data_IF_744744528059
#
_entry.id   IF_744744528059
#
_cell.length_a   1.000
_cell.length_b   1.000
_cell.length_c   1.000
_cell.angle_alpha   90.00
_cell.angle_beta   90.00
_cell.angle_gamma   90.00
#
_symmetry.space_group_name_H-M   'P 1'
#
loop_
_entity.id
_entity.type
_entity.pdbx_description
1 polymer ?
#
# COMPACT_ATOMS: atom_id res chain seq x y z
N UNK A 1 -18.71 -5.27 -10.53
CA UNK A 1 -18.89 -4.04 -9.47
C UNK A 1 -18.85 -3.20 -10.00
N UNK A 2 -19.70 -2.19 -8.77
CA UNK A 2 -19.88 -0.59 -9.01
C UNK A 2 -18.62 0.10 -9.11
N UNK A 3 -18.39 0.87 -10.36
CA UNK A 3 -16.75 1.65 -10.07
C UNK A 3 -17.30 3.10 -10.18
N UNK A 4 -16.83 3.72 -9.05
CA UNK A 4 -17.27 4.76 -8.37
C UNK A 4 -15.74 5.59 -8.20
N UNK A 5 -15.52 6.97 -9.29
CA UNK A 5 -14.51 7.45 -9.44
C UNK A 5 -14.43 8.34 -8.09
N UNK A 6 -13.24 8.35 -7.59
CA UNK A 6 -12.55 9.12 -6.82
C UNK A 6 -11.55 10.58 -6.89
N UNK A 7 -11.03 10.19 -7.99
CA UNK A 7 -10.20 11.10 -8.77
C UNK A 7 -10.35 11.36 -9.69
N UNK A 8 -10.35 12.31 -10.42
CA UNK A 8 -10.50 13.37 -11.56
C UNK A 8 -9.46 14.14 -12.12
N UNK A 9 -9.19 14.22 -13.57
CA UNK A 9 -8.39 15.21 -14.31
C UNK A 9 -9.21 16.25 -13.70
N UNK A 10 -7.29 17.44 -13.63
CA UNK A 10 -7.87 19.29 -13.48
C UNK A 10 -8.86 19.09 -14.39
N UNK A 11 -9.83 20.00 -13.70
CA UNK A 11 -11.03 20.99 -14.81
C UNK A 11 -11.77 20.08 -15.29
N UNK A 12 -12.06 18.93 -15.21
CA UNK A 12 -13.35 17.92 -15.32
C UNK A 12 -14.58 18.40 -14.75
N UNK A 13 -15.79 17.96 -14.96
CA UNK A 13 -16.89 17.98 -13.80
C UNK A 13 -17.48 16.96 -13.35
N UNK A 14 -17.12 17.00 -11.78
CA UNK A 14 -17.55 15.78 -10.86
C UNK A 14 -18.78 14.79 -11.03
N UNK A 15 -19.73 15.79 -11.44
CA UNK A 15 -20.54 15.12 -11.87
C UNK A 15 -20.81 13.99 -12.99
N UNK A 16 -20.17 14.36 -14.08
CA UNK A 16 -20.06 13.68 -15.17
C UNK A 16 -19.02 12.45 -15.44
N UNK A 17 -18.17 13.07 -14.87
CA UNK A 17 -17.01 11.91 -14.84
C UNK A 17 -17.19 10.84 -14.74
N UNK A 18 -16.54 9.87 -15.29
CA UNK A 18 -16.88 8.17 -15.10
C UNK A 18 -15.71 7.09 -15.61
N UNK A 19 -15.78 6.84 -14.90
CA UNK A 19 -14.41 5.27 -15.48
C UNK A 19 -14.88 4.69 -16.32
N UNK A 20 -15.20 3.69 -17.52
CA UNK A 20 -15.34 3.23 -18.42
C UNK A 20 -14.59 2.39 -19.02
N UNK A 21 -13.47 2.54 -19.62
CA UNK A 21 -12.71 1.61 -20.15
C UNK A 21 -11.59 1.31 -18.93
N UNK A 22 -10.96 2.31 -18.52
CA UNK A 22 -10.00 2.15 -18.30
C UNK A 22 -9.52 3.21 -16.84
N UNK A 23 -8.53 2.62 -15.58
CA UNK A 23 -8.59 3.25 -14.76
C UNK A 23 -7.63 4.47 -14.93
N UNK A 24 -8.12 5.78 -13.93
CA UNK A 24 -7.36 6.72 -14.40
C UNK A 24 -6.62 6.45 -12.83
N UNK A 25 -5.16 7.06 -13.65
CA UNK A 25 -3.81 6.67 -12.81
C UNK A 25 -3.25 7.90 -12.11
N UNK A 26 -3.48 8.94 -13.00
CA UNK A 26 -2.95 10.53 -13.21
C UNK A 26 -2.90 11.59 -11.65
N UNK A 27 -2.37 11.91 -11.66
CA UNK A 27 -2.70 13.26 -10.80
C UNK A 27 -3.97 13.92 -10.78
N UNK A 28 -4.49 14.24 -10.18
CA UNK A 28 -6.10 15.22 -10.40
C UNK A 28 -6.72 15.21 -9.19
N UNK A 29 -8.04 15.78 -8.87
CA UNK A 29 -8.35 16.30 -7.70
C UNK A 29 -9.78 15.60 -7.31
N UNK A 30 -9.76 15.16 -5.81
CA UNK A 30 -10.14 14.32 -5.38
C UNK A 30 -11.91 14.63 -5.70
N UNK A 31 -12.94 14.12 -5.49
CA UNK A 31 -14.00 13.82 -5.94
C UNK A 31 -15.22 12.65 -5.06
N UNK A 32 -16.07 12.52 -4.70
CA UNK A 32 -17.02 11.90 -4.15
C UNK A 32 -16.49 11.56 -2.83
N UNK A 33 -15.77 12.46 -2.34
CA UNK A 33 -14.61 11.66 -0.70
C UNK A 33 -15.57 12.88 0.33
N UNK A 34 -16.51 13.40 0.09
CA UNK A 34 -16.90 14.46 1.11
C UNK A 34 -15.63 15.34 1.32
N UNK A 35 -15.30 15.62 2.97
CA UNK A 35 -14.33 16.54 3.00
C UNK A 35 -12.75 16.47 2.64
N UNK A 36 -12.92 15.76 1.95
CA UNK A 36 -11.54 15.90 0.57
C UNK A 36 -11.78 16.29 -0.79
N UNK A 37 -13.29 16.17 -1.17
CA UNK A 37 -13.60 17.02 -2.06
C UNK A 37 -12.49 18.37 -2.53
N UNK A 38 -12.16 18.22 -3.46
CA UNK A 38 -11.36 19.42 -4.20
C UNK A 38 -9.88 19.40 -3.77
N UNK A 39 -9.09 18.88 -2.64
CA UNK A 39 -8.33 17.98 -2.59
C UNK A 39 -7.28 17.99 -3.34
N UNK A 40 -5.73 18.41 -3.58
CA UNK A 40 -4.70 17.44 -4.25
C UNK A 40 -4.52 15.60 -3.66
N UNK A 41 -4.55 14.81 -4.61
CA UNK A 41 -4.22 13.36 -3.40
C UNK A 41 -3.42 13.27 -3.01
N UNK A 42 -1.97 14.37 -2.81
CA UNK A 42 -0.85 14.29 -1.58
C UNK A 42 -1.32 15.04 -0.41
N UNK A 43 -2.21 16.09 -0.37
CA UNK A 43 -2.84 16.64 0.58
C UNK A 43 -3.41 15.81 1.42
N UNK A 44 -4.61 15.21 0.00
CA UNK A 44 -5.75 14.08 0.54
C UNK A 44 -5.14 13.25 1.67
N UNK A 45 -4.06 12.37 1.51
CA UNK A 45 -3.11 11.63 1.72
C UNK A 45 -3.00 11.80 2.75
N UNK A 46 -2.41 13.31 3.11
CA UNK A 46 -2.03 13.29 4.69
C UNK A 46 -3.13 13.32 5.42
N UNK A 47 -4.32 14.51 5.06
CA UNK A 47 -5.27 14.58 6.06
C UNK A 47 -5.71 13.37 6.44
N UNK A 48 -5.96 12.35 5.59
CA UNK A 48 -6.60 10.71 5.79
C UNK A 48 -6.03 10.34 6.79
N UNK A 49 -4.75 9.85 6.34
CA UNK A 49 -3.53 9.57 7.51
C UNK A 49 -3.33 9.92 8.79
N UNK A 50 -3.72 11.46 9.45
CA UNK A 50 -3.93 11.71 9.92
C UNK A 50 -4.85 11.80 10.99
N UNK A 51 -5.95 11.93 10.39
CA UNK A 51 -7.46 11.36 11.06
C UNK A 51 -7.53 9.88 11.18
N UNK A 52 -6.75 8.74 10.75
CA UNK A 52 -7.03 7.77 10.78
C UNK A 52 -5.83 7.58 12.00
N UNK A 53 -5.23 8.16 12.26
CA UNK A 53 -3.98 7.50 13.35
C UNK A 53 -4.76 8.40 14.48
N UNK A 54 -5.55 9.48 14.49
CA UNK A 54 -6.38 9.77 15.65
C UNK A 54 -7.44 9.02 16.29
N UNK A 55 -7.58 8.37 15.44
CA UNK A 55 -9.17 7.40 15.55
C UNK A 55 -8.59 6.36 16.19
N UNK A 56 -9.55 6.01 17.16
CA UNK A 56 -9.25 4.51 17.97
C UNK A 56 -10.18 3.58 17.98
N UNK A 57 -9.88 2.71 17.85
CA UNK A 57 -11.05 1.25 17.52
C UNK A 57 -10.34 0.22 18.13
N UNK A 58 -11.63 -0.18 19.29
CA UNK A 58 -10.87 -1.16 20.55
C UNK A 58 -9.72 -0.96 21.02
N UNK A 59 -9.56 0.13 21.84
CA UNK A 59 -8.30 0.86 22.42
C UNK A 59 -6.65 0.61 21.63
N UNK A 60 -6.80 0.67 20.51
CA UNK A 60 -5.51 0.87 19.43
C UNK A 60 -5.82 2.06 17.92
N UNK A 61 -4.71 2.36 18.14
CA UNK A 61 -5.34 3.02 16.65
C UNK A 61 -5.45 2.75 15.60
N UNK A 62 -6.00 2.98 14.83
CA UNK A 62 -6.63 2.87 13.64
C UNK A 62 -5.86 2.60 12.29
N UNK A 63 -4.72 3.35 11.93
CA UNK A 63 -3.47 3.09 11.48
C UNK A 63 -2.78 3.71 11.80
N UNK A 64 -1.13 3.47 11.36
CA UNK A 64 -0.06 3.99 11.52
C UNK A 64 0.87 4.36 10.39
N UNK A 65 1.30 5.46 10.14
CA UNK A 65 2.16 5.40 8.82
C UNK A 65 3.30 4.68 8.64
N UNK A 66 2.97 3.66 7.45
CA UNK A 66 4.23 2.61 7.07
C UNK A 66 5.32 2.53 5.98
N UNK A 67 6.44 2.94 5.69
CA UNK A 67 7.38 3.07 4.92
C UNK A 67 7.25 1.44 3.79
N UNK A 68 6.74 1.15 3.02
CA UNK A 68 7.03 -0.21 2.29
C UNK A 68 8.28 -0.06 1.06
N UNK A 69 8.91 -1.46 0.81
CA UNK A 69 10.09 -1.13 -0.47
C UNK A 69 9.61 -2.36 -1.27
N UNK A 70 10.11 -2.03 -2.53
CA UNK A 70 9.88 -2.91 -3.21
C UNK A 70 11.12 -3.92 -3.51
N UNK A 71 12.31 -3.52 -2.65
CA UNK A 71 13.14 -4.69 -2.59
C UNK A 71 12.72 -6.06 -1.50
N UNK A 72 13.01 -6.92 -1.68
CA UNK A 72 13.14 -8.40 -1.12
C UNK A 72 14.36 -8.48 -0.62
N UNK A 73 14.04 -9.70 0.61
CA UNK A 73 15.44 -10.59 1.12
C UNK A 73 16.12 -11.32 -0.24
N UNK A 74 17.27 -11.25 -0.33
CA UNK A 74 17.58 -12.24 -1.28
C UNK A 74 17.68 -13.68 -0.44
N UNK A 75 17.01 -14.63 -1.58
CA UNK A 75 17.25 -15.54 -1.10
C UNK A 75 18.31 -16.24 -1.64
N UNK A 76 19.05 -16.77 -0.97
CA UNK A 76 20.59 -17.45 -1.54
C UNK A 76 20.73 -18.78 -1.60
N UNK A 77 19.81 -19.80 -1.32
CA UNK A 77 20.11 -21.09 -1.19
C UNK A 77 19.32 -21.62 -2.52
N UNK A 78 20.00 -22.42 -3.07
CA UNK A 78 19.69 -23.42 -3.61
C UNK A 78 19.96 -25.15 -3.80
N UNK A 79 19.10 -25.40 -4.77
CA UNK A 79 18.78 -27.07 -4.49
C UNK A 79 20.00 -27.65 -6.23
N UNK A 80 21.54 -27.30 -5.75
CA UNK A 80 22.39 -27.57 -6.90
C UNK A 80 23.22 -27.95 -6.24
N UNK A 81 23.73 -29.10 -6.31
CA UNK A 81 25.36 -29.82 -6.54
C UNK A 81 26.20 -28.78 -6.27
N UNK A 82 26.67 -27.78 -7.32
CA UNK A 82 27.85 -27.37 -7.52
C UNK A 82 28.09 -25.91 -7.03
N UNK A 83 28.46 -25.58 -5.46
CA UNK A 83 28.03 -24.12 -5.16
C UNK A 83 28.67 -24.64 -3.31
N UNK A 84 28.71 -23.50 -2.67
CA UNK A 84 29.33 -23.81 -1.22
C UNK A 84 27.97 -23.85 -0.78
N UNK A 85 28.53 -25.08 0.27
CA UNK A 85 27.65 -25.59 1.08
C UNK A 85 26.94 -23.91 1.80
N UNK A 86 25.46 -24.22 2.68
CA UNK A 86 25.81 -23.34 3.06
C UNK A 86 25.71 -24.28 5.03
N UNK A 87 26.82 -23.24 5.71
CA UNK A 87 27.02 -23.73 7.06
C UNK A 87 26.06 -23.35 7.98
N UNK A 88 25.24 -24.65 7.79
CA UNK A 88 24.09 -25.12 8.98
C UNK A 88 23.91 -26.39 9.27
N UNK A 89 23.49 -26.91 10.66
CA UNK A 89 23.08 -28.42 10.89
C UNK A 89 21.51 -28.51 11.20
N UNK A 90 20.78 -29.75 11.13
CA UNK A 90 20.10 -30.03 11.19
C UNK A 90 19.97 -30.63 12.54
N UNK A 91 19.93 -30.51 13.99
CA UNK A 91 19.84 -31.31 15.09
C UNK A 91 18.45 -31.52 16.01
N UNK A 92 18.21 -33.20 16.09
CA UNK A 92 16.78 -33.61 16.21
C UNK A 92 16.50 -32.77 17.49
N UNK A 93 17.25 -32.78 18.90
CA UNK A 93 17.16 -31.73 20.02
C UNK A 93 17.01 -30.31 19.79
N UNK A 94 18.08 -29.74 18.87
CA UNK A 94 18.49 -28.34 19.17
C UNK A 94 17.73 -27.40 18.00
N UNK A 95 17.86 -28.11 16.90
CA UNK A 95 16.88 -27.51 15.97
C UNK A 95 18.04 -27.51 14.95
N UNK A 96 17.93 -26.01 13.94
CA UNK A 96 18.32 -25.43 13.02
C UNK A 96 19.74 -24.92 13.83
N UNK A 97 20.89 -24.69 13.42
CA UNK A 97 22.05 -24.40 14.49
C UNK A 97 23.51 -23.78 13.17
N UNK A 98 24.38 -23.11 13.89
CA UNK A 98 24.97 -22.76 12.76
C UNK A 98 26.02 -23.88 12.63
#
# INVERSE_FOLDING_TARGET
LPVIPVVMPEGGDAKTFQIIEEAYVDDGVMINSRFLDGMKPEKAFDEVARLLEKKTIGNRPMAERKVNFRLRDWGISRQRYWGCPIPMIHCEDCGVVP
#
